data_IF_856412013454
#
_entry.id   IF_856412013454
#
_cell.length_a   1.000
_cell.length_b   1.000
_cell.length_c   1.000
_cell.angle_alpha   90.00
_cell.angle_beta   90.00
_cell.angle_gamma   90.00
#
_symmetry.space_group_name_H-M   'P 1'
#
loop_
_entity.id
_entity.type
_entity.pdbx_description
1 polymer ?
#
# COMPACT_ATOMS: atom_id res chain seq x y z
N UNK A 1 -10.48 -32.55 -11.75
CA UNK A 1 -9.99 -31.64 -12.59
C UNK A 1 -9.30 -30.73 -11.37
N UNK A 2 -7.85 -30.04 -12.07
CA UNK A 2 -7.09 -29.60 -11.49
C UNK A 2 -7.18 -28.18 -11.83
N UNK A 3 -7.60 -27.44 -10.45
CA UNK A 3 -7.41 -26.19 -10.56
C UNK A 3 -6.34 -25.13 -10.90
N UNK A 4 -6.68 -24.94 -11.79
CA UNK A 4 -5.24 -24.03 -12.71
C UNK A 4 -4.94 -22.75 -11.81
N UNK A 5 -3.49 -23.32 -10.65
CA UNK A 5 -2.87 -22.15 -10.16
C UNK A 5 -2.89 -20.91 -11.16
N UNK A 6 -3.45 -19.75 -10.59
CA UNK A 6 -2.91 -18.76 -11.35
C UNK A 6 -1.57 -18.30 -10.54
N UNK A 7 -0.79 -18.41 -11.37
CA UNK A 7 0.36 -17.85 -11.14
C UNK A 7 0.52 -16.50 -10.94
N UNK A 8 0.97 -15.68 -9.83
CA UNK A 8 0.38 -14.30 -9.58
C UNK A 8 1.98 -13.72 -10.71
N UNK A 9 1.59 -13.57 -11.52
CA UNK A 9 2.67 -13.02 -12.65
C UNK A 9 2.86 -11.48 -12.23
N UNK A 10 4.39 -11.54 -11.19
CA UNK A 10 4.80 -10.29 -10.86
C UNK A 10 5.25 -9.08 -12.16
N UNK A 11 4.05 -8.48 -12.49
CA UNK A 11 4.27 -7.37 -13.37
C UNK A 11 5.36 -6.30 -12.62
N UNK A 12 6.61 -6.45 -12.35
CA UNK A 12 7.34 -5.69 -11.59
C UNK A 12 8.11 -4.76 -12.59
N UNK A 13 7.14 -3.36 -12.57
CA UNK A 13 7.91 -2.34 -14.04
C UNK A 13 9.94 -1.94 -13.73
N UNK A 14 10.27 -2.78 -14.98
CA UNK A 14 11.44 -2.86 -15.28
C UNK A 14 12.04 -1.55 -15.91
N UNK A 15 13.12 -1.05 -15.55
CA UNK A 15 13.62 0.26 -15.90
C UNK A 15 14.80 -0.09 -16.94
N UNK A 16 14.74 0.26 -17.99
CA UNK A 16 16.32 0.13 -19.03
C UNK A 16 17.26 1.07 -18.19
N UNK A 17 18.62 0.29 -18.48
CA UNK A 17 19.97 0.70 -17.51
C UNK A 17 20.10 2.41 -18.54
N UNK A 18 19.91 2.21 -19.81
CA UNK A 18 19.84 3.59 -20.50
C UNK A 18 18.83 5.18 -19.40
N UNK A 19 17.66 5.05 -18.94
CA UNK A 19 16.94 5.61 -17.96
C UNK A 19 17.81 5.59 -16.98
N UNK A 20 17.83 4.54 -16.24
CA UNK A 20 18.45 4.74 -14.89
C UNK A 20 20.05 5.54 -15.03
N UNK A 21 20.80 5.12 -15.99
CA UNK A 21 21.71 5.96 -16.34
C UNK A 21 21.53 7.96 -16.48
N UNK A 22 20.50 7.73 -17.23
CA UNK A 22 20.21 9.86 -17.19
C UNK A 22 19.73 9.64 -15.57
N UNK A 23 18.26 8.96 -15.07
CA UNK A 23 18.22 9.24 -13.60
C UNK A 23 19.25 9.70 -13.05
N UNK A 24 19.82 9.15 -12.67
CA UNK A 24 21.11 9.34 -11.82
C UNK A 24 22.13 9.79 -12.35
N UNK A 25 22.13 10.32 -13.36
CA UNK A 25 23.27 11.29 -14.09
C UNK A 25 24.81 10.79 -13.80
N UNK A 26 24.56 9.54 -14.00
CA UNK A 26 25.78 8.61 -14.21
C UNK A 26 26.38 7.92 -15.12
N UNK A 27 27.87 7.58 -15.67
CA UNK A 27 27.77 6.80 -16.93
C UNK A 27 27.35 5.16 -16.74
N UNK A 28 27.21 4.91 -17.76
CA UNK A 28 27.00 3.48 -18.03
C UNK A 28 28.07 2.08 -16.98
N UNK A 29 29.31 2.14 -17.14
CA UNK A 29 30.26 1.48 -16.38
C UNK A 29 30.12 1.79 -14.85
N UNK A 30 29.14 2.62 -14.41
CA UNK A 30 28.93 2.99 -12.98
C UNK A 30 27.96 2.25 -12.63
N UNK A 31 26.50 2.02 -13.26
CA UNK A 31 25.52 1.17 -12.80
C UNK A 31 25.51 -0.22 -13.39
N UNK A 32 26.69 -0.81 -14.09
CA UNK A 32 27.28 -2.34 -14.34
C UNK A 32 27.85 -2.66 -13.25
N UNK A 33 28.80 -1.87 -12.27
CA UNK A 33 29.84 -2.05 -11.70
C UNK A 33 28.92 -2.38 -10.31
N UNK A 34 27.88 -1.61 -10.10
CA UNK A 34 26.57 -1.62 -9.28
C UNK A 34 25.67 -3.06 -9.12
N UNK A 35 25.48 -3.23 -10.38
CA UNK A 35 25.03 -4.48 -10.90
C UNK A 35 25.90 -5.52 -10.32
N UNK A 36 26.81 -5.70 -10.81
CA UNK A 36 27.88 -7.31 -10.49
C UNK A 36 28.28 -6.98 -9.49
N UNK A 37 28.67 -5.87 -8.39
CA UNK A 37 29.04 -5.89 -6.72
C UNK A 37 27.16 -6.45 -5.81
N UNK A 38 26.21 -6.53 -6.72
CA UNK A 38 25.04 -6.75 -5.77
C UNK A 38 24.43 -5.59 -5.09
N UNK A 39 24.56 -4.03 -5.28
CA UNK A 39 24.51 -3.14 -4.66
C UNK A 39 22.73 -2.67 -5.43
N UNK A 40 22.99 -2.91 -6.68
CA UNK A 40 21.85 -2.65 -7.90
C UNK A 40 21.34 -3.72 -9.01
N UNK A 41 20.48 -5.28 -8.08
CA UNK A 41 20.20 -5.90 -8.54
C UNK A 41 19.36 -5.64 -10.23
N UNK A 42 20.11 -6.75 -11.47
CA UNK A 42 19.82 -6.28 -12.90
C UNK A 42 19.06 -7.56 -12.59
N UNK A 43 17.81 -7.72 -13.61
CA UNK A 43 17.51 -8.74 -14.62
C UNK A 43 18.50 -8.85 -15.89
N UNK A 44 18.80 -10.02 -16.56
CA UNK A 44 18.33 -9.65 -17.90
C UNK A 44 17.62 -9.82 -18.87
N UNK A 45 17.07 -9.37 -19.73
CA UNK A 45 15.98 -10.39 -20.62
C UNK A 45 16.63 -10.96 -21.18
N UNK A 46 15.36 -12.29 -22.06
CA UNK A 46 15.63 -12.42 -23.46
C UNK A 46 17.14 -12.82 -24.35
N UNK A 47 16.54 -10.82 -24.52
CA UNK A 47 17.88 -10.40 -25.82
C UNK A 47 19.00 -9.82 -25.01
N UNK A 48 19.25 -10.13 -23.55
CA UNK A 48 20.72 -9.91 -23.17
C UNK A 48 20.61 -8.25 -22.52
N UNK A 49 19.71 -7.44 -22.67
CA UNK A 49 19.56 -6.05 -22.14
C UNK A 49 19.32 -6.36 -20.44
N UNK A 50 20.08 -5.43 -19.71
CA UNK A 50 19.99 -5.50 -18.38
C UNK A 50 18.65 -4.48 -17.64
N UNK A 51 17.89 -4.38 -16.99
CA UNK A 51 16.44 -3.88 -16.51
C UNK A 51 16.78 -3.79 -15.45
N UNK A 52 16.48 -3.01 -14.76
CA UNK A 52 16.33 -2.82 -13.21
C UNK A 52 14.95 -2.29 -12.44
N UNK A 53 14.86 -3.26 -10.86
CA UNK A 53 13.65 -3.59 -10.85
C UNK A 53 13.23 -1.82 -9.99
N UNK A 54 12.17 -1.48 -9.93
CA UNK A 54 11.79 0.03 -9.11
C UNK A 54 12.47 0.24 -7.51
N UNK A 55 11.62 -1.04 -7.13
CA UNK A 55 12.32 -1.49 -5.80
C UNK A 55 13.64 -1.54 -5.60
N UNK A 56 14.50 -2.06 -6.22
CA UNK A 56 15.37 -2.03 -6.27
C UNK A 56 16.57 -0.74 -6.22
N UNK A 57 15.95 0.20 -6.84
CA UNK A 57 16.07 1.48 -7.21
C UNK A 57 16.06 2.11 -6.02
N UNK A 58 14.87 2.30 -5.61
CA UNK A 58 14.32 2.85 -4.22
C UNK A 58 15.41 2.08 -3.40
N UNK A 59 15.56 1.03 -3.26
CA UNK A 59 16.51 0.44 -1.76
C UNK A 59 17.74 1.49 -2.26
N UNK A 60 18.48 0.85 -3.45
CA UNK A 60 20.15 1.74 -3.36
C UNK A 60 19.84 3.40 -3.76
N UNK A 61 19.10 3.80 -3.33
CA UNK A 61 18.87 5.20 -3.13
C UNK A 61 18.59 5.74 -1.98
N UNK A 62 17.63 5.25 -1.04
CA UNK A 62 17.62 4.82 0.28
C UNK A 62 19.15 4.64 0.64
N UNK A 63 19.87 3.76 0.66
CA UNK A 63 20.96 3.04 1.38
C UNK A 63 22.06 3.99 0.63
N UNK A 64 22.34 4.62 -0.29
CA UNK A 64 23.55 5.44 -0.99
C UNK A 64 23.29 6.57 -0.43
N UNK A 65 21.98 7.35 -0.01
CA UNK A 65 21.57 8.89 -0.85
C UNK A 65 22.27 9.66 -1.80
N UNK A 66 22.18 8.69 -2.93
CA UNK A 66 22.80 9.39 -4.31
C UNK A 66 21.51 10.05 -5.10
N UNK A 67 22.24 11.05 -5.09
CA UNK A 67 21.28 11.75 -5.80
C UNK A 67 20.75 11.69 -7.26
N UNK A 68 19.43 12.00 -7.43
CA UNK A 68 19.13 12.20 -8.46
C UNK A 68 18.86 13.05 -9.52
N UNK A 69 18.88 12.75 -10.71
CA UNK A 69 19.31 13.99 -11.86
C UNK A 69 18.08 13.86 -12.72
N UNK A 70 17.39 13.30 -13.15
CA UNK A 70 16.36 13.58 -13.81
C UNK A 70 14.97 12.40 -13.36
N UNK A 71 14.16 12.78 -12.05
CA UNK A 71 13.68 11.78 -11.26
C UNK A 71 12.26 11.34 -12.12
N UNK A 72 12.10 12.02 -13.01
CA UNK A 72 10.73 11.99 -13.91
C UNK A 72 10.72 11.01 -14.93
N UNK A 73 12.31 10.75 -15.53
CA UNK A 73 12.18 9.60 -16.40
C UNK A 73 11.80 7.83 -15.70
N UNK A 74 11.79 7.85 -14.51
CA UNK A 74 11.31 7.22 -13.64
C UNK A 74 10.06 6.84 -12.96
N UNK A 75 9.24 8.15 -13.28
CA UNK A 75 8.27 8.60 -12.84
C UNK A 75 8.53 9.17 -10.77
N UNK A 76 9.57 9.56 -10.73
CA UNK A 76 9.64 10.01 -9.28
C UNK A 76 9.70 11.57 -9.04
N UNK A 77 8.90 11.50 -7.69
CA UNK A 77 8.92 12.99 -8.16
C UNK A 77 10.35 13.63 -7.37
N UNK A 78 10.25 15.25 -8.50
CA UNK A 78 11.05 15.79 -7.81
C UNK A 78 11.16 16.00 -6.29
N UNK A 79 12.56 15.54 -6.04
CA UNK A 79 13.31 15.88 -4.25
C UNK A 79 12.82 17.66 -4.01
N UNK A 80 11.68 17.54 -3.29
CA UNK A 80 11.50 18.46 -2.94
C UNK A 80 11.57 18.90 -1.08
N UNK A 81 11.92 20.48 -1.02
CA UNK A 81 12.25 21.03 0.30
C UNK A 81 11.51 19.81 1.23
N UNK A 82 12.29 18.64 2.27
CA UNK A 82 11.22 18.45 3.29
C UNK A 82 10.90 19.33 4.02
N UNK A 83 9.38 19.37 3.87
CA UNK A 83 8.23 20.06 4.12
C UNK A 83 7.85 19.40 6.06
N UNK A 84 7.86 20.27 6.79
CA UNK A 84 6.74 19.87 7.71
C UNK A 84 5.69 19.27 7.82
N UNK A 85 5.50 17.99 8.48
CA UNK A 85 4.17 17.30 8.74
C UNK A 85 2.97 18.01 8.51
N UNK A 86 2.75 18.89 9.30
CA UNK A 86 1.34 19.86 9.32
C UNK A 86 0.94 20.55 8.56
N UNK A 87 2.29 21.29 7.41
CA UNK A 87 1.92 22.00 5.91
C UNK A 87 1.59 20.99 5.06
N UNK A 88 1.95 19.57 5.19
CA UNK A 88 2.12 18.34 4.42
C UNK A 88 0.68 18.11 4.38
N UNK A 89 -0.07 17.90 5.67
CA UNK A 89 -1.58 17.27 6.25
C UNK A 89 -1.75 18.28 5.40
N UNK A 90 -2.24 19.72 5.27
CA UNK A 90 -3.09 20.59 5.11
C UNK A 90 -2.95 20.65 3.28
N UNK A 91 -1.76 20.89 2.67
CA UNK A 91 -1.76 20.98 1.10
C UNK A 91 -2.30 19.48 1.04
N UNK A 92 -2.12 18.16 1.45
CA UNK A 92 -2.73 16.69 0.97
C UNK A 92 -4.23 17.28 0.78
N UNK A 93 -5.20 17.36 2.21
CA UNK A 93 -6.37 17.82 2.34
C UNK A 93 -6.95 18.50 1.20
N UNK A 94 -6.26 19.89 1.01
CA UNK A 94 -6.77 20.48 -0.19
C UNK A 94 -6.43 19.97 -1.49
N UNK A 95 -5.54 19.61 -1.82
CA UNK A 95 -5.00 18.85 -2.75
C UNK A 95 -5.77 17.41 -3.10
N UNK A 96 -6.33 16.67 -2.12
CA UNK A 96 -7.90 15.43 -2.47
C UNK A 96 -8.83 16.47 -2.06
N UNK A 97 -9.70 17.03 -1.95
CA UNK A 97 -10.65 17.38 -1.62
C UNK A 97 -11.23 18.62 -3.27
N UNK A 98 -9.95 18.95 -3.67
CA UNK A 98 -10.46 19.52 -5.11
C UNK A 98 -9.66 18.75 -5.77
N UNK A 99 -9.01 17.42 -5.75
CA UNK A 99 -9.21 16.20 -7.00
C UNK A 99 -7.89 17.02 -7.44
N UNK A 100 -6.34 17.50 -7.24
CA UNK A 100 -5.57 17.19 -7.39
C UNK A 100 -4.63 16.32 -7.21
N UNK A 101 -4.64 15.27 -8.38
CA UNK A 101 -4.38 14.35 -8.03
C UNK A 101 -2.64 14.11 -8.21
N UNK A 102 -2.28 15.73 -8.91
CA UNK A 102 -0.46 14.84 -9.07
C UNK A 102 -0.13 15.92 -8.17
N UNK A 103 -0.40 16.67 -7.36
CA UNK A 103 -0.14 17.33 -5.92
C UNK A 103 0.00 15.97 -4.88
N UNK A 104 -1.50 15.73 -5.12
CA UNK A 104 -1.48 14.21 -3.89
C UNK A 104 -0.37 13.57 -4.06
N UNK A 105 0.08 12.81 -5.56
CA UNK A 105 0.87 12.14 -5.74
C UNK A 105 2.44 12.51 -5.56
N UNK A 106 2.68 13.76 -5.66
CA UNK A 106 4.10 14.84 -5.50
C UNK A 106 4.37 14.36 -3.75
N UNK A 107 3.16 14.66 -2.60
CA UNK A 107 3.50 14.57 -1.00
C UNK A 107 3.63 13.48 -0.83
N UNK A 108 2.50 12.42 -1.62
CA UNK A 108 2.49 11.14 -0.39
C UNK A 108 4.18 10.10 -1.09
N UNK A 109 3.93 10.25 -2.49
CA UNK A 109 5.55 9.60 -3.11
C UNK A 109 7.16 10.27 -2.60
N UNK A 110 6.58 12.03 -2.92
CA UNK A 110 7.93 12.13 -1.74
C UNK A 110 8.19 11.94 -0.57
N UNK A 111 7.38 11.82 0.63
CA UNK A 111 7.57 11.33 1.63
C UNK A 111 8.33 10.18 1.37
N UNK A 112 7.61 9.31 0.67
CA UNK A 112 8.10 7.42 0.33
C UNK A 112 9.67 7.69 -0.10
N UNK A 113 9.94 8.25 -1.16
CA UNK A 113 11.13 8.63 -1.52
C UNK A 113 12.30 9.31 -0.60
N UNK A 114 12.03 9.98 0.30
CA UNK A 114 12.62 10.70 1.24
C UNK A 114 12.97 9.42 2.45
N UNK A 115 12.15 8.42 2.04
CA UNK A 115 12.77 7.16 3.10
C UNK A 115 11.28 7.47 4.62
N UNK A 116 10.60 8.09 4.15
CA UNK A 116 9.61 7.34 4.82
C UNK A 116 8.86 5.69 4.71
N UNK A 117 8.76 5.40 5.81
CA UNK A 117 7.40 4.15 5.40
C UNK A 117 6.30 4.11 5.13
N UNK A 118 5.53 2.98 4.54
CA UNK A 118 4.49 2.99 4.44
C UNK A 118 3.33 3.23 5.24
N UNK A 119 3.73 2.54 6.77
CA UNK A 119 3.18 2.66 8.02
C UNK A 119 3.00 4.42 8.50
N UNK A 120 3.93 4.82 8.34
CA UNK A 120 4.16 5.85 8.72
C UNK A 120 3.67 6.94 8.00
N UNK A 121 3.44 6.36 6.51
CA UNK A 121 2.42 7.26 5.71
C UNK A 121 1.30 7.31 5.95
N UNK A 122 0.85 5.97 6.28
CA UNK A 122 -0.99 5.45 6.57
C UNK A 122 -0.76 6.43 7.90
N UNK A 123 -0.39 6.34 9.03
CA UNK A 123 -0.25 7.16 10.77
C UNK A 123 -0.26 8.26 10.47
N UNK A 124 1.02 9.02 10.30
CA UNK A 124 0.92 10.53 10.34
C UNK A 124 0.75 11.36 8.77
N UNK A 125 0.19 11.21 8.11
CA UNK A 125 0.14 11.85 6.97
C UNK A 125 -1.57 11.27 6.30
N UNK A 126 -1.51 10.29 5.51
CA UNK A 126 -2.45 10.07 5.30
C UNK A 126 -4.17 9.63 6.50
N UNK A 127 -3.83 8.89 7.03
CA UNK A 127 -4.66 8.50 8.53
C UNK A 127 -5.32 10.01 8.83
N UNK A 128 -4.78 10.91 9.16
CA UNK A 128 -5.19 11.90 10.10
C UNK A 128 -5.65 13.01 8.25
N UNK A 129 -4.99 13.42 7.54
CA UNK A 129 -6.29 13.96 6.15
C UNK A 129 -7.53 13.35 6.11
N UNK A 130 -7.42 11.95 6.09
CA UNK A 130 -8.67 11.47 6.02
C UNK A 130 -9.87 11.34 6.83
N UNK A 131 -9.58 11.46 8.03
CA UNK A 131 -9.98 12.24 9.70
C UNK A 131 -10.63 13.21 9.63
N UNK A 132 -9.62 14.04 8.93
CA UNK A 132 -9.93 15.61 8.71
C UNK A 132 -11.17 16.03 7.69
N UNK A 133 -10.96 15.21 6.47
CA UNK A 133 -12.26 14.98 5.29
C UNK A 133 -13.62 14.58 5.77
N UNK A 134 -13.24 13.36 6.84
CA UNK A 134 -14.93 12.77 7.09
C UNK A 134 -15.28 14.03 8.31
N UNK A 135 -14.24 14.80 9.04
CA UNK A 135 -15.33 15.92 10.28
C UNK A 135 -15.51 16.74 9.15
N UNK A 136 -14.75 17.11 8.34
CA UNK A 136 -15.30 18.31 7.74
C UNK A 136 -16.85 17.68 6.36
N UNK A 137 -17.01 16.67 6.19
CA UNK A 137 -17.89 16.03 5.06
C UNK A 137 -18.97 16.39 6.31
N UNK A 138 -19.13 15.76 7.67
CA UNK A 138 -20.39 15.35 8.83
C UNK A 138 -20.59 16.93 9.10
N UNK A 139 -19.66 18.20 8.60
CA UNK A 139 -20.15 19.35 8.97
C UNK A 139 -21.06 19.94 7.62
N UNK A 140 -20.90 19.12 6.43
CA UNK A 140 -21.16 19.74 5.24
C UNK A 140 -20.42 20.93 4.62
N UNK A 141 -18.95 20.87 5.00
CA UNK A 141 -17.80 21.66 4.27
C UNK A 141 -17.23 21.13 3.03
N UNK A 142 -17.14 19.40 3.38
CA UNK A 142 -16.90 18.93 1.69
C UNK A 142 -18.01 18.38 1.20
N UNK A 143 -18.29 17.70 0.75
CA UNK A 143 -19.27 17.17 -0.06
C UNK A 143 -19.18 16.30 -0.31
N UNK A 144 -20.21 15.15 -0.47
CA UNK A 144 -20.15 13.63 -0.87
C UNK A 144 -19.46 13.37 -2.05
N UNK A 145 -19.62 14.47 -2.81
CA UNK A 145 -18.48 14.04 -4.13
C UNK A 145 -16.84 14.25 -4.37
N UNK A 146 -16.52 15.07 -3.37
CA UNK A 146 -15.62 15.61 -3.03
C UNK A 146 -14.88 14.51 -1.95
N UNK A 147 -15.23 13.87 -0.90
CA UNK A 147 -15.08 12.76 -0.54
C UNK A 147 -14.67 12.01 -0.95
N UNK A 148 -15.63 10.92 -1.97
CA UNK A 148 -15.58 10.38 -3.01
C UNK A 148 -14.59 10.30 -4.09
N UNK A 149 -13.93 11.44 -4.69
CA UNK A 149 -13.01 11.58 -5.84
C UNK A 149 -11.90 11.51 -4.75
N UNK A 150 -11.56 11.98 -3.58
CA UNK A 150 -11.07 12.03 -2.58
C UNK A 150 -10.05 10.65 -2.51
N UNK A 151 -11.19 10.03 -2.23
CA UNK A 151 -10.83 8.15 -2.12
C UNK A 151 -10.14 7.76 -3.34
N UNK A 152 -11.17 8.28 -4.66
CA UNK A 152 -10.60 7.77 -5.84
C UNK A 152 -8.63 8.14 -5.93
N UNK A 153 -8.66 9.28 -5.83
CA UNK A 153 -7.50 9.86 -6.38
C UNK A 153 -6.15 9.38 -4.87
N UNK A 154 -6.76 9.17 -3.93
CA UNK A 154 -5.58 8.64 -3.23
C UNK A 154 -5.50 6.77 -3.46
N UNK A 155 -6.27 6.43 -4.20
CA UNK A 155 -6.38 4.81 -4.05
C UNK A 155 -5.52 4.78 -5.68
N UNK A 156 -5.54 5.65 -6.54
CA UNK A 156 -4.36 6.12 -7.88
C UNK A 156 -3.04 5.95 -6.93
N UNK A 157 -2.79 6.92 -6.58
CA UNK A 157 -1.60 7.32 -5.80
C UNK A 157 -1.11 6.52 -4.49
N UNK A 158 -1.64 5.35 -4.33
CA UNK A 158 -1.29 4.15 -3.67
C UNK A 158 -1.35 2.78 -4.70
N UNK A 159 -1.85 2.66 -5.73
CA UNK A 159 -1.37 1.83 -6.33
C UNK A 159 -0.15 2.05 -7.88
N UNK A 160 -0.01 2.81 -7.22
CA UNK A 160 1.43 3.73 -7.90
C UNK A 160 2.42 3.45 -7.02
N UNK A 161 2.49 3.53 -5.50
CA UNK A 161 3.27 3.44 -4.30
C UNK A 161 3.53 1.85 -4.27
N UNK A 162 2.74 0.90 -4.49
CA UNK A 162 2.94 -0.30 -4.98
C UNK A 162 3.73 -0.89 -6.00
N UNK A 163 4.39 -0.14 -6.73
CA UNK A 163 5.17 -0.53 -7.84
C UNK A 163 6.75 -0.28 -7.39
N UNK A 164 6.82 0.32 -6.47
CA UNK A 164 8.26 0.70 -5.78
C UNK A 164 8.34 -0.04 -4.34
N UNK A 165 7.27 -1.32 -3.95
CA UNK A 165 7.39 -1.97 -2.99
C UNK A 165 7.95 -3.45 -3.58
N UNK A 166 8.90 -4.26 -3.11
CA UNK A 166 9.46 -5.36 -3.57
C UNK A 166 8.19 -6.11 -3.75
N UNK A 167 8.40 -7.06 -4.62
CA UNK A 167 7.58 -8.36 -4.80
C UNK A 167 7.86 -9.49 -3.57
N UNK A 168 7.10 -10.33 -2.96
CA UNK A 168 7.12 -10.70 -1.92
C UNK A 168 7.64 -12.86 -2.13
N UNK A 169 8.77 -13.18 -1.86
CA UNK A 169 9.33 -14.28 -2.03
C UNK A 169 7.81 -15.43 -2.51
N UNK A 170 8.07 -16.12 -3.02
CA UNK A 170 6.80 -17.44 -3.39
C UNK A 170 6.46 -17.94 -2.18
N UNK A 171 7.27 -18.44 -1.32
CA UNK A 171 6.92 -18.72 0.16
C UNK A 171 7.00 -18.47 1.23
N UNK A 172 6.71 -16.68 0.94
CA UNK A 172 6.93 -15.16 2.22
C UNK A 172 5.22 -15.58 2.83
N UNK A 173 4.87 -15.48 4.32
CA UNK A 173 4.20 -15.87 4.53
C UNK A 173 2.58 -14.83 4.43
N UNK A 174 1.38 -15.44 3.90
CA UNK A 174 0.48 -14.77 3.10
C UNK A 174 -0.27 -14.25 4.36
N UNK A 175 -1.00 -13.26 4.10
CA UNK A 175 -1.47 -12.19 4.60
C UNK A 175 -3.33 -11.96 3.54
N UNK A 176 -4.48 -11.86 4.45
CA UNK A 176 -5.48 -11.80 3.75
C UNK A 176 -5.85 -10.42 4.38
N UNK A 177 -6.53 -9.46 3.82
CA UNK A 177 -7.27 -8.23 4.21
C UNK A 177 -8.08 -7.91 3.82
N UNK A 178 -9.32 -7.41 4.09
CA UNK A 178 -10.74 -6.65 3.96
C UNK A 178 -11.07 -5.86 4.69
N UNK A 179 -12.00 -5.84 4.66
CA UNK A 179 -13.69 -4.84 4.95
C UNK A 179 -15.20 -6.10 5.55
N UNK A 180 -15.31 -5.93 6.67
CA UNK A 180 -16.79 -6.73 6.95
C UNK A 180 -17.72 -5.70 6.18
N UNK A 181 -18.93 -6.83 5.94
CA UNK A 181 -20.12 -6.37 5.56
C UNK A 181 -20.53 -4.72 5.75
N UNK A 182 -21.25 -3.94 4.64
CA UNK A 182 -21.51 -2.47 4.59
C UNK A 182 -20.21 -1.30 5.49
N UNK A 183 -18.96 -1.77 5.15
CA UNK A 183 -18.39 -1.32 4.87
C UNK A 183 -17.31 -0.99 3.89
N UNK A 184 -16.85 -0.21 2.99
CA UNK A 184 -16.28 -0.07 1.78
C UNK A 184 -15.11 0.96 1.62
N UNK A 185 -14.61 0.98 2.86
CA UNK A 185 -13.73 2.32 3.06
C UNK A 185 -12.25 1.52 2.58
N UNK A 186 -11.93 1.43 1.36
CA UNK A 186 -10.89 0.68 0.64
C UNK A 186 -9.08 1.19 0.79
N UNK A 187 -9.56 2.75 1.30
CA UNK A 187 -7.89 3.75 1.29
C UNK A 187 -7.24 2.99 2.41
N UNK A 188 -7.95 2.53 3.87
CA UNK A 188 -6.99 1.87 5.08
C UNK A 188 -6.60 0.20 4.75
N UNK A 189 -7.40 -0.55 3.93
CA UNK A 189 -7.40 -1.73 3.64
C UNK A 189 -5.98 -1.77 2.86
N UNK A 190 -5.84 -0.89 1.52
CA UNK A 190 -5.09 -0.59 0.81
C UNK A 190 -3.74 -0.46 1.50
N UNK A 191 -3.76 0.53 2.46
CA UNK A 191 -1.95 0.69 3.54
C UNK A 191 -2.36 -0.36 3.95
N UNK A 192 -2.87 -1.30 4.51
CA UNK A 192 -2.46 -2.64 5.42
C UNK A 192 -1.73 -3.66 4.98
N UNK A 193 -2.48 -3.84 3.45
CA UNK A 193 -2.16 -4.58 2.22
C UNK A 193 -0.17 -4.16 2.09
N UNK A 194 -0.18 -2.58 1.50
CA UNK A 194 1.15 -2.18 0.92
C UNK A 194 2.23 -2.01 2.42
N UNK A 195 1.83 -2.05 3.88
CA UNK A 195 2.24 -2.52 4.26
C UNK A 195 2.82 -3.64 4.67
N UNK A 196 1.88 -4.65 4.57
CA UNK A 196 2.34 -6.30 4.95
C UNK A 196 3.45 -6.25 3.52
N UNK A 197 3.08 -6.02 1.88
CA UNK A 197 4.08 -5.95 1.03
C UNK A 197 5.22 -5.44 1.19
N UNK A 198 5.74 -4.50 2.10
CA UNK A 198 6.52 -3.61 2.13
C UNK A 198 7.34 -4.53 3.62
N UNK A 199 6.86 -5.46 4.06
CA UNK A 199 7.42 -6.31 5.13
C UNK A 199 7.71 -7.24 4.31
N UNK A 200 7.63 -7.94 3.62
CA UNK A 200 7.97 -9.25 2.26
C UNK A 200 7.15 -9.94 2.74
N UNK A 201 5.70 -9.86 2.89
CA UNK A 201 4.43 -10.73 3.03
C UNK A 201 3.60 -11.03 1.88
N UNK A 202 3.29 -11.69 1.28
CA UNK A 202 2.11 -12.06 0.56
C UNK A 202 1.03 -11.39 0.90
N UNK A 203 0.00 -10.76 0.10
CA UNK A 203 -1.20 -10.68 0.43
C UNK A 203 -2.09 -10.85 -0.46
N UNK A 204 -3.43 -10.99 0.03
CA UNK A 204 -4.33 -11.34 -0.86
C UNK A 204 -5.66 -10.61 0.04
N UNK A 205 -6.04 -9.45 -1.16
CA UNK A 205 -6.89 -8.88 -1.00
C UNK A 205 -8.61 -9.77 -0.83
N UNK A 206 -8.95 -9.72 0.16
CA UNK A 206 -10.64 -10.30 0.27
C UNK A 206 -11.45 -9.81 -0.70
N UNK A 207 -11.46 -8.22 -0.59
CA UNK A 207 -12.41 -7.48 -0.82
C UNK A 207 -13.37 -6.69 -0.06
N UNK A 208 -14.42 -5.77 -0.28
CA UNK A 208 -15.04 -4.93 0.75
C UNK A 208 -16.01 -5.08 0.90
N UNK A 209 -16.82 -4.92 2.17
CA UNK A 209 -18.37 -5.08 2.35
C UNK A 209 -18.72 -6.81 2.60
N UNK A 210 -17.76 -7.68 2.75
CA UNK A 210 -18.15 -9.27 2.62
C UNK A 210 -18.74 -9.43 4.45
N UNK A 211 -19.77 -10.46 4.25
CA UNK A 211 -20.23 -11.62 4.97
C UNK A 211 -19.05 -12.25 6.23
N UNK A 212 -19.20 -11.95 7.49
CA UNK A 212 -18.45 -12.87 8.55
C UNK A 212 -18.30 -14.10 7.69
N UNK A 213 -18.75 -14.77 7.60
CA UNK A 213 -18.86 -16.09 6.87
C UNK A 213 -18.38 -16.13 5.84
N UNK A 214 -18.37 -15.46 4.37
CA UNK A 214 -17.49 -15.60 3.28
C UNK A 214 -16.20 -14.91 3.86
N UNK A 215 -15.44 -14.40 4.65
CA UNK A 215 -14.51 -14.26 5.77
C UNK A 215 -14.01 -15.49 5.80
N UNK A 216 -14.73 -16.28 6.96
CA UNK A 216 -14.32 -17.37 7.23
C UNK A 216 -14.00 -18.50 6.24
N UNK A 217 -14.78 -18.20 4.83
CA UNK A 217 -14.25 -19.50 3.72
C UNK A 217 -13.23 -19.21 3.24
N UNK A 218 -13.37 -18.39 3.19
CA UNK A 218 -12.11 -17.45 2.33
C UNK A 218 -10.47 -17.55 3.13
N UNK A 219 -10.82 -18.12 4.42
CA UNK A 219 -9.82 -17.61 5.53
C UNK A 219 -9.45 -18.98 5.40
N UNK A 220 -10.15 -20.18 5.77
CA UNK A 220 -10.30 -21.64 5.58
C UNK A 220 -9.61 -22.22 3.98
N UNK A 221 -9.95 -21.70 3.00
CA UNK A 221 -9.49 -22.23 2.02
C UNK A 221 -8.15 -21.60 1.58
N UNK A 222 -7.11 -20.65 2.01
CA UNK A 222 -6.24 -20.24 1.85
C UNK A 222 -5.10 -20.28 2.88
N UNK A 223 -5.75 -20.84 4.22
CA UNK A 223 -4.91 -20.89 5.67
C UNK A 223 -3.35 -19.89 5.70
N UNK A 224 -4.13 -18.42 5.44
CA UNK A 224 -3.33 -17.62 5.87
C UNK A 224 -2.22 -17.63 7.31
N UNK A 225 -1.04 -17.10 7.47
CA UNK A 225 -0.66 -16.82 9.24
C UNK A 225 -1.84 -15.10 9.12
N UNK A 226 -2.11 -14.61 8.86
CA UNK A 226 -2.72 -13.46 9.24
C UNK A 226 -3.91 -12.93 8.85
N UNK A 227 -4.75 -12.54 9.24
CA UNK A 227 -5.86 -11.99 9.05
C UNK A 227 -6.03 -10.64 9.68
N UNK A 228 -6.51 -9.53 8.38
CA UNK A 228 -6.43 -8.15 8.88
C UNK A 228 -7.92 -7.65 8.32
N UNK A 229 -8.60 -7.04 9.38
CA UNK A 229 -10.22 -6.67 8.34
C UNK A 229 -9.60 -5.00 9.09
N UNK A 230 -10.19 -4.14 8.35
CA UNK A 230 -10.28 -2.63 8.71
C UNK A 230 -11.79 -2.58 8.81
N UNK A 231 -12.39 -2.08 9.56
CA UNK A 231 -13.78 -2.03 10.23
C UNK A 231 -13.62 0.14 10.32
N UNK A 232 -14.26 1.02 9.11
CA UNK A 232 -14.06 2.10 9.43
C UNK A 232 -15.68 2.57 9.73
N UNK A 233 -16.64 2.15 9.37
CA UNK A 233 -17.71 2.10 9.33
C UNK A 233 -18.65 0.89 10.09
N UNK A 234 -19.56 1.10 11.41
CA UNK A 234 -19.94 0.09 11.63
C UNK A 234 -21.19 0.94 12.84
N UNK A 235 -22.60 0.26 11.78
CA UNK A 235 -23.53 0.33 12.47
C UNK A 235 -24.17 0.36 13.82
N UNK A 236 -23.88 -0.62 14.70
CA UNK A 236 -24.25 -1.39 15.84
C UNK A 236 -22.39 -1.94 16.03
N UNK A 237 -21.62 -0.77 16.49
CA UNK A 237 -20.37 -1.58 16.97
C UNK A 237 -20.58 -2.92 17.66
N UNK A 238 -21.08 -2.88 18.71
CA UNK A 238 -20.78 -4.25 19.69
C UNK A 238 -21.56 -5.34 19.03
N UNK A 239 -22.82 -5.43 18.38
CA UNK A 239 -23.21 -6.07 17.84
C UNK A 239 -22.42 -7.40 17.21
N UNK A 240 -21.72 -6.30 15.82
CA UNK A 240 -20.79 -6.67 14.87
C UNK A 240 -19.39 -7.61 15.78
N UNK A 241 -19.22 -6.65 17.18
CA UNK A 241 -18.15 -7.43 17.58
C UNK A 241 -18.35 -8.71 18.77
N UNK A 242 -19.74 -8.96 19.05
CA UNK A 242 -19.99 -10.60 19.15
C UNK A 242 -20.43 -11.75 18.16
N UNK A 243 -20.66 -10.87 16.71
CA UNK A 243 -20.97 -11.32 15.45
C UNK A 243 -19.29 -11.58 15.07
N UNK A 244 -18.53 -11.29 15.18
CA UNK A 244 -17.21 -11.16 14.66
C UNK A 244 -16.55 -12.37 16.10
N UNK A 245 -16.28 -12.17 17.04
CA UNK A 245 -16.19 -13.44 17.86
C UNK A 245 -16.87 -14.42 17.46
N UNK A 246 -18.26 -14.80 17.36
CA UNK A 246 -18.95 -16.05 17.42
C UNK A 246 -19.08 -16.55 15.89
N UNK A 247 -18.79 -16.03 14.82
CA UNK A 247 -19.15 -16.35 13.67
C UNK A 247 -17.43 -16.54 12.59
N UNK A 248 -16.79 -15.95 13.43
CA UNK A 248 -15.20 -15.67 12.52
C UNK A 248 -14.27 -16.54 13.27
N UNK A 249 -14.09 -16.12 14.58
CA UNK A 249 -12.72 -16.12 15.43
C UNK A 249 -12.70 -17.52 16.09
N UNK A 250 -14.19 -17.60 16.52
CA UNK A 250 -13.98 -18.83 17.68
C UNK A 250 -14.39 -20.01 16.14
N UNK A 251 -14.53 -19.93 15.51
CA UNK A 251 -14.73 -20.97 13.93
C UNK A 251 -13.32 -21.11 13.86
N UNK A 252 -12.41 -20.36 13.50
CA UNK A 252 -10.84 -20.20 13.00
C UNK A 252 -10.06 -20.36 14.22
N UNK A 253 -10.65 -20.45 15.30
CA UNK A 253 -9.37 -20.88 16.91
C UNK A 253 -9.67 -22.35 16.39
N UNK A 254 -10.97 -22.95 16.39
CA UNK A 254 -10.86 -24.51 16.18
C UNK A 254 -10.90 -24.93 14.53
N UNK A 255 -10.37 -24.28 13.69
CA UNK A 255 -9.99 -24.65 12.58
C UNK A 255 -8.87 -24.54 12.53
N UNK A 256 -8.19 -23.04 12.51
CA UNK A 256 -7.15 -23.81 12.32
C UNK A 256 -6.18 -22.03 12.84
N UNK A 257 -6.09 -22.69 14.23
CA UNK A 257 -5.59 -22.24 15.54
C UNK A 257 -4.24 -20.96 15.26
N UNK A 258 -3.41 -21.66 14.11
CA UNK A 258 -2.39 -20.82 13.13
C UNK A 258 -2.39 -19.34 12.93
N UNK A 259 -3.77 -19.09 12.66
CA UNK A 259 -4.07 -18.24 12.37
C UNK A 259 -4.64 -16.33 13.23
N UNK A 260 -3.59 -16.05 13.21
CA UNK A 260 -3.43 -14.60 13.63
C UNK A 260 -4.51 -13.78 13.01
N UNK A 261 -5.53 -12.65 14.00
CA UNK A 261 -6.03 -11.88 13.58
C UNK A 261 -6.00 -10.33 13.39
N UNK A 262 -5.97 -9.38 13.19
CA UNK A 262 -5.99 -8.27 13.52
C UNK A 262 -7.65 -7.29 13.17
N UNK A 263 -8.27 -6.94 14.03
CA UNK A 263 -9.50 -5.63 13.63
C UNK A 263 -8.92 -4.60 13.97
N UNK A 264 -9.36 -3.66 12.99
CA UNK A 264 -8.91 -2.07 13.36
C UNK A 264 -9.81 -1.21 12.38
N UNK A 265 -9.47 0.41 12.31
CA UNK A 265 -10.39 1.43 11.72
C UNK A 265 -10.69 1.84 12.85
N UNK A 266 -11.41 3.19 12.12
CA UNK A 266 -12.05 4.13 13.39
C UNK A 266 -13.08 3.84 14.09
N UNK A 267 -13.92 2.48 13.44
CA UNK A 267 -15.34 2.48 14.13
C UNK A 267 -14.83 1.08 15.43
N UNK A 268 -13.58 0.55 15.18
CA UNK A 268 -13.23 -0.23 16.72
C UNK A 268 -12.78 0.40 17.60
N UNK A 269 -11.75 1.75 17.10
CA UNK A 269 -11.29 2.87 17.81
C UNK A 269 -12.05 3.56 18.91
N UNK A 270 -13.77 3.68 18.03
CA UNK A 270 -14.65 3.83 18.94
C UNK A 270 -15.74 3.04 19.74
N UNK A 271 -15.55 2.39 19.82
CA UNK A 271 -16.24 1.01 20.34
C UNK A 271 -15.57 0.34 21.81
N UNK A 272 -14.26 1.15 21.96
CA UNK A 272 -13.37 0.29 22.95
C UNK A 272 -12.65 1.57 23.81
#
# INVERSE_FOLDING_TARGET
>A
MSMNSIKPGAYQPLCPLQALVLTLGVCESSVKRWGDSGKLPAAKTAGGHRKVALPSIAGFLRETGHPVAQPELLGMVASGVARPLDEARDQLFEALVNGRESESRELVLGFYQQGESVPRLGDMLIGPVFRKIGVEWAAGRVQVYQERRSCEVMMAVLHELRRWLPEPEPRAPLGLVGTPLRDFAEVPVRLVELTLLAQGWRVTPVGSGLPLEEILDTTRANSPLLLCLSATHLEHPEDFLRKYQALLIDPLRESHPTVQHALGGGAVERAC
#
